data_IF_761426984491
#
_entry.id   IF_761426984491
#
_cell.length_a   1.000
_cell.length_b   1.000
_cell.length_c   1.000
_cell.angle_alpha   90.00
_cell.angle_beta   90.00
_cell.angle_gamma   90.00
#
_symmetry.space_group_name_H-M   'P 1'
#
loop_
_entity.id
_entity.type
_entity.pdbx_description
1 polymer ?
#
# COMPACT_ATOMS: atom_id res chain seq x y z
N UNK A 1 -17.79 -5.69 -79.32
CA UNK A 1 -18.77 -6.93 -80.04
C UNK A 1 -19.68 -5.65 -81.30
N UNK A 2 -19.39 -5.56 -81.60
CA UNK A 2 -20.25 -4.71 -82.51
C UNK A 2 -21.85 -5.33 -82.72
N UNK A 3 -22.75 -5.04 -82.70
CA UNK A 3 -24.07 -5.87 -82.89
C UNK A 3 -24.66 -5.85 -84.16
N UNK A 4 -24.59 -7.40 -84.42
CA UNK A 4 -24.79 -8.08 -85.79
C UNK A 4 -26.66 -7.80 -85.80
N UNK A 5 -26.79 -6.50 -86.23
CA UNK A 5 -28.21 -6.32 -86.23
C UNK A 5 -28.28 -6.37 -87.53
N UNK A 6 -29.57 -7.25 -88.17
CA UNK A 6 -29.91 -7.96 -89.11
C UNK A 6 -30.50 -6.64 -90.40
N UNK A 7 -30.76 -5.33 -89.95
CA UNK A 7 -31.43 -3.99 -90.48
C UNK A 7 -29.74 -3.42 -91.07
N UNK A 8 -28.36 -3.84 -90.58
CA UNK A 8 -27.09 -3.41 -91.37
C UNK A 8 -27.10 -4.56 -92.02
N UNK A 9 -27.04 -5.82 -91.81
CA UNK A 9 -26.57 -7.10 -92.84
C UNK A 9 -27.36 -7.08 -93.76
N UNK A 10 -28.61 -6.74 -94.07
CA UNK A 10 -29.10 -6.07 -94.82
C UNK A 10 -28.75 -5.24 -95.73
N UNK A 11 -28.33 -3.95 -95.34
CA UNK A 11 -28.07 -2.64 -95.74
C UNK A 11 -26.68 -3.02 -95.96
N UNK A 12 -25.90 -3.90 -96.02
CA UNK A 12 -24.53 -4.00 -96.14
C UNK A 12 -24.36 -5.61 -97.67
N UNK A 13 -25.37 -6.17 -97.64
CA UNK A 13 -25.60 -7.20 -98.65
C UNK A 13 -26.66 -6.36 -100.06
N UNK A 14 -27.40 -4.78 -99.41
CA UNK A 14 -27.80 -4.27 -100.93
C UNK A 14 -26.98 -3.25 -101.46
N UNK A 15 -25.67 -3.00 -100.70
CA UNK A 15 -24.29 -2.21 -100.90
C UNK A 15 -23.92 -3.35 -102.02
N UNK A 16 -23.34 -4.28 -101.56
CA UNK A 16 -23.09 -5.37 -103.00
C UNK A 16 -23.27 -5.58 -103.86
N UNK A 17 -25.21 -5.74 -103.61
CA UNK A 17 -25.75 -5.57 -104.49
C UNK A 17 -25.71 -4.99 -105.78
N UNK A 18 -25.54 -3.70 -104.93
CA UNK A 18 -25.71 -2.03 -106.06
C UNK A 18 -24.18 -2.62 -106.83
N UNK A 19 -23.27 -2.70 -106.22
CA UNK A 19 -21.66 -2.53 -106.75
C UNK A 19 -21.56 -3.70 -107.69
N UNK A 20 -22.27 -4.60 -107.89
CA UNK A 20 -22.24 -5.69 -109.07
C UNK A 20 -23.13 -5.65 -110.01
N UNK A 21 -24.71 -4.77 -109.63
CA UNK A 21 -25.27 -4.82 -110.65
C UNK A 21 -24.72 -3.16 -111.68
N UNK A 22 -23.99 -2.40 -110.68
CA UNK A 22 -23.67 -0.87 -111.16
C UNK A 22 -22.40 -1.71 -112.16
N UNK A 23 -21.82 -2.88 -112.56
CA UNK A 23 -21.42 -3.36 -113.62
C UNK A 23 -21.72 -3.82 -114.49
N UNK A 24 -22.64 -5.21 -113.98
CA UNK A 24 -23.66 -5.43 -115.07
C UNK A 24 -24.30 -4.30 -116.46
N UNK A 25 -24.51 -3.16 -115.53
CA UNK A 25 -25.22 -1.95 -116.25
C UNK A 25 -24.21 -1.25 -117.57
N UNK A 26 -22.95 -1.29 -116.71
CA UNK A 26 -22.18 -0.94 -117.35
C UNK A 26 -21.85 -2.09 -118.40
N UNK A 27 -21.44 -2.99 -118.13
CA UNK A 27 -21.45 -3.88 -119.60
C UNK A 27 -22.48 -3.72 -120.64
N UNK A 28 -23.90 -3.79 -120.47
CA UNK A 28 -24.98 -3.67 -121.16
C UNK A 28 -24.85 -2.20 -121.75
N UNK A 29 -24.41 -1.12 -121.12
CA UNK A 29 -24.62 0.30 -122.06
C UNK A 29 -23.27 0.56 -122.89
N UNK A 30 -22.49 -0.38 -122.74
CA UNK A 30 -21.59 -0.56 -123.95
C UNK A 30 -21.54 -1.02 -125.16
N UNK A 31 -23.00 -1.55 -125.34
CA UNK A 31 -23.64 -1.61 -126.32
C UNK A 31 -24.18 -0.65 -127.00
N UNK A 32 -24.28 0.64 -126.96
CA UNK A 32 -24.87 1.21 -127.96
C UNK A 32 -24.59 1.73 -129.31
N UNK A 33 -24.52 1.28 -129.98
CA UNK A 33 -24.02 0.99 -131.78
C UNK A 33 -24.93 2.35 -132.81
N UNK A 34 -24.12 3.25 -132.95
CA UNK A 34 -24.33 4.18 -134.26
C UNK A 34 -25.52 3.91 -135.22
N UNK A 35 -24.94 2.51 -135.97
CA UNK A 35 -25.55 1.16 -137.13
C UNK A 35 -26.76 1.07 -136.25
N UNK A 36 -27.23 1.10 -135.36
CA UNK A 36 -28.31 0.24 -134.72
C UNK A 36 -29.26 1.35 -134.99
N UNK A 37 -29.19 2.87 -134.54
CA UNK A 37 -29.86 3.51 -134.33
C UNK A 37 -30.31 4.18 -136.04
N UNK A 38 -29.23 4.12 -136.90
CA UNK A 38 -29.90 4.49 -138.51
C UNK A 38 -30.65 3.21 -138.76
N UNK A 39 -30.27 2.13 -138.15
CA UNK A 39 -31.11 0.55 -138.89
C UNK A 39 -32.53 0.62 -138.46
N UNK A 40 -32.49 1.26 -137.50
CA UNK A 40 -33.91 1.67 -136.73
C UNK A 40 -35.13 2.58 -137.54
N UNK A 41 -34.33 3.60 -137.83
CA UNK A 41 -35.10 4.89 -138.92
C UNK A 41 -35.31 4.28 -140.17
N UNK A 42 -34.43 3.79 -140.83
CA UNK A 42 -34.53 2.88 -142.09
C UNK A 42 -36.00 1.69 -141.86
N UNK A 43 -35.73 1.02 -141.09
CA UNK A 43 -36.91 -0.29 -140.35
C UNK A 43 -38.25 0.77 -140.47
N UNK A 44 -38.63 1.73 -139.85
CA UNK A 44 -39.47 2.69 -139.23
C UNK A 44 -40.11 3.10 -141.19
N UNK A 45 -39.41 3.89 -141.61
CA UNK A 45 -39.64 4.51 -142.89
C UNK A 45 -39.89 3.35 -143.71
N UNK A 46 -39.69 2.15 -143.92
CA UNK A 46 -40.43 0.89 -144.82
C UNK A 46 -41.18 0.93 -144.13
N UNK A 47 -41.79 0.49 -142.54
CA UNK A 47 -42.95 -0.12 -142.56
C UNK A 47 -44.30 0.65 -142.25
N UNK A 48 -43.73 2.52 -142.18
CA UNK A 48 -44.49 3.65 -142.49
C UNK A 48 -44.81 3.13 -143.84
N UNK A 49 -44.22 3.77 -144.46
CA UNK A 49 -44.33 3.62 -146.33
C UNK A 49 -45.17 2.23 -146.49
N UNK A 50 -44.85 1.13 -146.25
CA UNK A 50 -46.00 -0.12 -146.49
C UNK A 50 -47.33 0.25 -146.03
N UNK A 51 -47.55 1.00 -145.03
CA UNK A 51 -48.98 0.63 -144.36
C UNK A 51 -49.54 1.94 -144.83
N UNK A 52 -48.92 2.96 -145.50
CA UNK A 52 -49.52 3.70 -146.50
C UNK A 52 -50.42 2.83 -147.82
N UNK A 53 -48.96 2.20 -148.19
CA UNK A 53 -49.85 1.23 -149.48
C UNK A 53 -50.87 0.36 -149.54
N UNK A 54 -50.91 -0.33 -147.87
CA UNK A 54 -51.84 -0.94 -147.54
C UNK A 54 -53.18 -0.39 -147.42
N UNK A 55 -53.32 0.68 -146.71
CA UNK A 55 -54.06 2.07 -146.47
C UNK A 55 -54.61 2.33 -147.51
N UNK A 56 -54.13 2.55 -148.73
CA UNK A 56 -54.44 3.35 -149.76
C UNK A 56 -55.24 2.59 -150.93
N UNK A 57 -55.94 1.11 -151.03
CA UNK A 57 -56.84 0.33 -151.48
C UNK A 57 -56.88 0.19 -152.75
N UNK A 58 -55.36 0.20 -153.02
CA UNK A 58 -55.00 -0.56 -154.39
C UNK A 58 -54.55 -1.86 -154.16
N UNK A 59 -54.46 -1.98 -153.35
CA UNK A 59 -54.13 -3.93 -153.12
C UNK A 59 -55.57 -4.49 -152.60
N UNK A 60 -55.51 -5.83 -153.01
CA UNK A 60 -56.83 -6.72 -152.63
C UNK A 60 -56.48 -7.00 -151.16
N UNK A 61 -57.61 -7.83 -150.61
CA UNK A 61 -57.95 -8.32 -149.40
C UNK A 61 -57.20 -8.96 -148.99
N UNK A 62 -56.23 -9.96 -149.66
CA UNK A 62 -55.68 -10.58 -149.28
C UNK A 62 -54.02 -10.45 -149.05
N UNK A 63 -53.83 -9.58 -149.69
CA UNK A 63 -52.61 -8.90 -149.77
C UNK A 63 -52.55 -7.92 -148.37
N UNK A 64 -53.83 -7.16 -148.27
CA UNK A 64 -53.58 -6.26 -147.08
C UNK A 64 -53.69 -7.21 -145.25
N UNK A 65 -54.49 -8.36 -145.68
CA UNK A 65 -54.83 -9.26 -144.53
C UNK A 65 -53.21 -9.93 -144.09
N UNK A 66 -52.37 -10.22 -145.59
CA UNK A 66 -51.70 -11.07 -145.19
C UNK A 66 -50.22 -9.41 -144.82
N UNK A 67 -50.22 -8.47 -145.08
CA UNK A 67 -49.54 -7.61 -144.63
C UNK A 67 -50.04 -7.45 -143.02
N UNK A 68 -51.04 -7.18 -142.71
CA UNK A 68 -51.16 -7.07 -141.47
C UNK A 68 -51.08 -8.17 -140.31
N UNK A 69 -51.51 -9.48 -141.16
CA UNK A 69 -51.30 -10.91 -140.48
C UNK A 69 -49.88 -11.29 -139.76
N UNK A 70 -48.76 -10.20 -140.78
CA UNK A 70 -47.28 -10.10 -140.84
C UNK A 70 -47.03 -9.23 -139.81
N UNK A 71 -47.36 -7.74 -139.51
CA UNK A 71 -47.36 -7.13 -138.92
C UNK A 71 -47.75 -7.59 -136.97
N UNK A 72 -48.77 -8.03 -136.94
CA UNK A 72 -49.40 -8.73 -135.39
C UNK A 72 -48.16 -9.59 -135.46
N UNK A 73 -47.54 -10.59 -136.41
CA UNK A 73 -46.68 -11.71 -135.56
C UNK A 73 -45.04 -10.95 -135.37
N UNK A 74 -45.09 -9.98 -136.10
CA UNK A 74 -43.64 -9.06 -135.94
C UNK A 74 -44.11 -8.40 -134.29
N UNK A 75 -45.08 -8.28 -133.80
CA UNK A 75 -45.54 -7.06 -132.96
C UNK A 75 -45.37 -8.81 -131.90
N UNK A 76 -45.80 -9.61 -131.79
CA UNK A 76 -46.12 -10.57 -130.69
C UNK A 76 -44.22 -11.16 -130.74
N UNK A 77 -43.77 -11.24 -131.78
CA UNK A 77 -42.40 -11.78 -131.65
C UNK A 77 -41.66 -10.75 -131.19
N UNK A 78 -42.29 -9.45 -131.22
CA UNK A 78 -41.00 -7.80 -130.54
C UNK A 78 -41.77 -8.41 -128.67
N UNK A 79 -42.85 -8.84 -128.53
CA UNK A 79 -43.14 -8.70 -127.11
C UNK A 79 -42.54 -9.85 -126.69
N UNK A 80 -42.33 -11.14 -127.29
CA UNK A 80 -41.42 -12.12 -126.75
C UNK A 80 -40.10 -12.14 -126.61
N UNK A 81 -39.27 -11.32 -127.53
CA UNK A 81 -38.15 -10.74 -127.28
C UNK A 81 -37.66 -9.70 -126.17
N UNK A 82 -38.83 -8.72 -125.91
CA UNK A 82 -38.68 -8.05 -124.89
C UNK A 82 -38.84 -8.86 -123.70
N UNK A 83 -40.13 -9.86 -123.54
CA UNK A 83 -39.98 -10.42 -122.17
C UNK A 83 -38.79 -11.64 -121.57
N UNK A 84 -38.07 -12.08 -122.77
CA UNK A 84 -37.27 -12.76 -122.68
C UNK A 84 -35.97 -12.02 -122.21
N UNK A 85 -35.90 -10.61 -122.64
CA UNK A 85 -34.79 -10.11 -122.47
C UNK A 85 -34.76 -9.32 -120.59
N UNK A 86 -35.75 -9.23 -120.15
CA UNK A 86 -36.37 -8.57 -118.84
C UNK A 86 -36.01 -10.12 -118.35
N UNK A 87 -36.33 -10.62 -118.54
CA UNK A 87 -36.35 -12.39 -117.91
C UNK A 87 -34.32 -12.74 -117.48
N UNK A 88 -33.79 -12.75 -118.70
CA UNK A 88 -32.57 -12.40 -118.42
C UNK A 88 -31.90 -11.46 -117.89
N UNK A 89 -32.20 -10.22 -117.58
CA UNK A 89 -31.79 -9.37 -116.38
C UNK A 89 -32.48 -9.32 -115.40
N UNK A 90 -33.54 -10.67 -114.86
CA UNK A 90 -34.11 -10.52 -113.56
C UNK A 90 -33.10 -11.47 -113.07
N UNK A 91 -32.75 -13.01 -114.56
CA UNK A 91 -32.12 -13.52 -113.64
C UNK A 91 -30.65 -13.64 -113.43
N UNK A 92 -29.82 -12.45 -114.75
CA UNK A 92 -28.27 -11.97 -114.14
C UNK A 92 -28.33 -11.09 -112.63
N UNK A 93 -29.42 -10.09 -112.28
CA UNK A 93 -29.47 -9.55 -111.30
C UNK A 93 -29.95 -10.67 -110.05
N UNK A 94 -30.59 -11.91 -110.17
CA UNK A 94 -30.13 -12.72 -108.97
C UNK A 94 -29.02 -13.73 -108.96
N UNK A 95 -28.41 -14.01 -110.35
CA UNK A 95 -27.19 -14.48 -109.88
C UNK A 95 -26.35 -13.72 -108.59
N UNK A 96 -26.62 -12.20 -109.28
CA UNK A 96 -24.95 -11.24 -108.26
C UNK A 96 -25.86 -11.27 -107.14
N UNK A 97 -27.21 -11.43 -107.07
CA UNK A 97 -27.55 -10.89 -105.66
C UNK A 97 -27.05 -12.44 -104.28
N UNK A 98 -27.27 -13.46 -104.94
CA UNK A 98 -27.15 -15.23 -104.65
C UNK A 98 -25.24 -14.90 -103.92
N UNK A 99 -24.38 -14.43 -105.45
CA UNK A 99 -23.20 -14.46 -105.09
C UNK A 99 -22.39 -13.26 -103.83
N UNK A 100 -23.38 -12.23 -104.12
CA UNK A 100 -23.14 -11.10 -103.06
C UNK A 100 -23.39 -11.77 -101.54
N UNK A 101 -24.88 -12.63 -101.48
CA UNK A 101 -25.00 -13.20 -100.18
C UNK A 101 -24.17 -14.74 -100.00
N UNK A 102 -23.44 -15.26 -100.98
CA UNK A 102 -22.42 -16.39 -100.18
C UNK A 102 -21.11 -15.49 -99.77
N UNK A 103 -21.13 -14.48 -100.68
CA UNK A 103 -19.51 -14.31 -100.41
C UNK A 103 -19.85 -13.36 -98.72
N UNK A 104 -20.88 -12.53 -98.83
CA UNK A 104 -21.14 -12.18 -97.14
C UNK A 104 -21.00 -13.41 -96.27
N UNK A 105 -21.88 -13.90 -96.30
CA UNK A 105 -21.71 -15.34 -95.35
C UNK A 105 -20.48 -16.15 -95.35
N UNK A 106 -19.51 -15.74 -96.09
CA UNK A 106 -18.24 -16.30 -95.73
C UNK A 106 -17.44 -15.38 -95.30
N UNK A 107 -17.70 -13.98 -95.92
CA UNK A 107 -17.20 -12.97 -94.56
C UNK A 107 -17.41 -12.83 -92.66
N UNK A 108 -19.25 -13.20 -92.61
CA UNK A 108 -19.70 -13.83 -91.63
C UNK A 108 -18.66 -14.72 -90.72
N UNK A 109 -18.89 -15.88 -91.67
CA UNK A 109 -17.98 -17.00 -91.02
C UNK A 109 -16.37 -16.99 -90.50
N UNK A 110 -16.11 -16.24 -91.62
CA UNK A 110 -14.55 -16.01 -91.12
C UNK A 110 -14.26 -15.16 -89.71
N UNK A 111 -15.13 -14.13 -89.75
CA UNK A 111 -15.28 -12.91 -88.80
C UNK A 111 -15.63 -14.00 -87.55
N UNK A 112 -16.94 -14.58 -87.38
CA UNK A 112 -17.03 -15.34 -86.33
C UNK A 112 -16.30 -16.67 -85.92
N UNK A 113 -15.10 -16.79 -86.68
CA UNK A 113 -14.02 -17.69 -86.47
C UNK A 113 -13.00 -17.14 -85.27
N UNK A 114 -12.82 -15.66 -86.06
CA UNK A 114 -11.79 -15.07 -85.74
C UNK A 114 -12.24 -14.57 -84.13
N UNK A 115 -13.69 -13.92 -84.03
CA UNK A 115 -13.88 -13.73 -82.46
C UNK A 115 -13.80 -14.55 -81.71
N UNK A 116 -14.21 -16.23 -82.39
CA UNK A 116 -14.53 -17.21 -80.90
C UNK A 116 -12.97 -17.18 -80.59
N UNK A 117 -12.00 -17.46 -81.76
CA UNK A 117 -10.45 -17.75 -81.06
C UNK A 117 -9.94 -16.51 -80.22
N UNK A 118 -10.79 -15.35 -80.22
CA UNK A 118 -9.91 -14.74 -79.41
C UNK A 118 -10.49 -14.11 -78.13
N UNK A 119 -11.89 -14.78 -78.45
CA UNK A 119 -12.55 -15.22 -76.89
C UNK A 119 -11.70 -16.14 -76.21
N UNK A 120 -11.98 -17.26 -76.81
CA UNK A 120 -11.03 -18.36 -75.75
C UNK A 120 -9.83 -18.00 -75.50
N UNK A 121 -9.40 -17.39 -76.31
CA UNK A 121 -7.39 -17.09 -75.79
C UNK A 121 -7.84 -16.01 -74.67
N UNK A 122 -8.75 -14.88 -74.64
CA UNK A 122 -8.91 -13.80 -73.74
C UNK A 122 -9.61 -15.21 -72.57
N UNK A 123 -10.32 -15.70 -72.80
CA UNK A 123 -10.80 -16.23 -71.23
C UNK A 123 -9.87 -17.05 -70.67
N UNK A 124 -9.19 -17.48 -71.56
CA UNK A 124 -7.61 -18.59 -71.07
C UNK A 124 -6.79 -17.92 -70.34
N UNK A 125 -6.47 -16.74 -70.81
CA UNK A 125 -5.61 -15.68 -70.20
C UNK A 125 -6.08 -14.67 -69.38
N UNK A 126 -7.06 -14.58 -69.05
CA UNK A 126 -7.73 -14.63 -67.74
C UNK A 126 -7.82 -15.34 -66.66
N UNK A 127 -8.58 -16.74 -67.21
CA UNK A 127 -8.38 -17.65 -65.87
C UNK A 127 -6.71 -17.86 -65.29
N UNK A 128 -5.63 -17.43 -66.37
CA UNK A 128 -4.50 -18.04 -65.61
C UNK A 128 -4.37 -16.77 -65.02
N UNK A 129 -4.47 -15.40 -65.13
CA UNK A 129 -3.82 -14.25 -64.29
C UNK A 129 -4.46 -14.02 -62.85
N UNK A 130 -5.92 -14.76 -63.33
CA UNK A 130 -6.40 -14.97 -61.76
C UNK A 130 -6.11 -16.25 -60.56
N UNK A 131 -5.52 -16.88 -61.54
CA UNK A 131 -5.04 -18.19 -61.06
C UNK A 131 -3.57 -18.18 -60.00
N UNK A 132 -2.79 -17.05 -60.79
CA UNK A 132 -1.63 -16.45 -60.38
C UNK A 132 -1.32 -15.37 -59.30
N UNK A 133 -2.68 -14.84 -59.71
CA UNK A 133 -3.52 -13.23 -58.09
C UNK A 133 -3.73 -14.30 -57.23
N UNK A 134 -4.42 -15.45 -57.06
CA UNK A 134 -5.09 -15.84 -55.88
C UNK A 134 -3.84 -16.97 -55.38
N UNK A 135 -2.44 -17.65 -56.28
CA UNK A 135 -1.89 -18.43 -55.57
C UNK A 135 -0.77 -17.30 -55.06
N UNK A 136 -0.63 -16.14 -55.58
CA UNK A 136 0.53 -15.04 -55.11
C UNK A 136 -0.30 -14.24 -53.79
N UNK A 137 -1.69 -14.24 -53.66
CA UNK A 137 -1.97 -13.67 -52.46
C UNK A 137 -2.43 -15.16 -51.67
N UNK A 138 -2.65 -16.44 -51.70
CA UNK A 138 -2.53 -17.32 -50.92
C UNK A 138 -1.14 -17.23 -50.28
N UNK A 139 -0.37 -16.87 -50.96
CA UNK A 139 1.39 -16.88 -50.73
C UNK A 139 1.55 -15.79 -49.03
N UNK A 140 0.94 -15.05 -49.89
CA UNK A 140 1.24 -13.16 -48.70
C UNK A 140 0.91 -13.73 -47.35
N UNK A 141 -0.76 -13.99 -47.51
CA UNK A 141 -1.47 -14.44 -46.47
C UNK A 141 -0.39 -15.46 -45.69
N UNK A 142 -0.01 -16.47 -46.28
CA UNK A 142 0.84 -17.56 -45.20
C UNK A 142 1.94 -17.20 -44.97
N UNK A 143 2.82 -16.10 -45.52
CA UNK A 143 3.85 -15.59 -44.72
C UNK A 143 3.70 -14.53 -43.50
N UNK A 144 2.24 -13.53 -43.73
CA UNK A 144 1.90 -12.76 -43.07
C UNK A 144 1.36 -13.11 -41.80
N UNK A 145 0.65 -14.95 -41.59
CA UNK A 145 0.65 -15.74 -40.57
C UNK A 145 1.62 -16.35 -39.73
N UNK A 146 2.32 -16.51 -40.63
CA UNK A 146 3.82 -16.90 -40.02
C UNK A 146 4.64 -16.14 -38.86
N UNK A 147 4.58 -14.75 -39.69
CA UNK A 147 5.62 -13.55 -39.01
C UNK A 147 4.20 -13.12 -37.37
N UNK A 148 2.33 -12.89 -37.55
CA UNK A 148 1.72 -13.05 -36.57
C UNK A 148 2.29 -13.90 -35.69
N UNK A 149 2.43 -15.69 -35.72
CA UNK A 149 2.75 -16.34 -35.42
C UNK A 149 4.22 -16.37 -34.25
N UNK A 150 4.74 -16.08 -34.72
CA UNK A 150 6.47 -15.69 -34.00
C UNK A 150 6.47 -14.88 -33.41
N UNK A 151 5.59 -13.10 -33.73
CA UNK A 151 5.55 -12.26 -32.87
C UNK A 151 4.73 -12.60 -31.76
N UNK A 152 3.80 -13.37 -31.60
CA UNK A 152 2.64 -13.83 -30.49
C UNK A 152 3.06 -14.65 -29.54
N UNK A 153 4.59 -15.23 -30.13
CA UNK A 153 5.05 -16.51 -29.61
C UNK A 153 6.27 -15.54 -29.02
N UNK A 154 6.79 -15.29 -28.97
CA UNK A 154 8.31 -13.85 -28.48
C UNK A 154 7.45 -13.08 -27.53
N UNK A 155 6.62 -12.05 -27.86
CA UNK A 155 5.84 -11.46 -27.09
C UNK A 155 5.56 -12.56 -25.84
N UNK A 156 4.91 -13.23 -25.98
CA UNK A 156 4.54 -14.48 -24.61
C UNK A 156 5.42 -14.70 -24.23
N UNK A 157 6.62 -15.28 -24.57
CA UNK A 157 8.13 -15.55 -24.06
C UNK A 157 8.52 -14.19 -23.05
N UNK A 158 8.54 -13.22 -23.41
CA UNK A 158 9.03 -11.80 -23.18
C UNK A 158 8.06 -11.83 -22.08
N UNK A 159 6.35 -11.35 -22.01
CA UNK A 159 5.96 -11.12 -21.17
C UNK A 159 5.35 -11.91 -20.24
N UNK A 160 6.16 -13.39 -20.33
CA UNK A 160 6.22 -14.87 -19.15
C UNK A 160 7.53 -14.14 -18.48
N UNK A 161 8.68 -14.10 -19.19
CA UNK A 161 10.01 -13.59 -18.42
C UNK A 161 10.08 -12.12 -17.74
N UNK A 162 9.16 -10.83 -17.61
CA UNK A 162 8.71 -9.86 -17.21
C UNK A 162 8.05 -10.37 -15.51
N UNK A 163 7.01 -11.05 -15.93
CA UNK A 163 5.75 -11.66 -14.85
C UNK A 163 7.14 -12.48 -14.01
N UNK A 164 7.90 -13.42 -14.50
CA UNK A 164 9.05 -14.05 -13.89
C UNK A 164 9.60 -13.27 -12.69
N UNK A 165 10.84 -12.16 -13.37
CA UNK A 165 10.70 -11.30 -12.55
C UNK A 165 10.77 -10.19 -12.07
N UNK A 166 9.24 -9.45 -12.23
CA UNK A 166 8.29 -8.69 -11.22
C UNK A 166 8.44 -10.04 -10.30
N UNK A 167 7.99 -10.99 -10.05
CA UNK A 167 7.33 -12.11 -9.30
C UNK A 167 8.80 -11.98 -8.33
N UNK A 168 9.93 -12.40 -8.67
CA UNK A 168 11.12 -12.67 -8.25
C UNK A 168 11.57 -11.10 -7.44
N UNK A 169 11.70 -10.26 -8.13
CA UNK A 169 11.56 -8.79 -7.66
C UNK A 169 10.51 -8.06 -6.21
N UNK A 170 9.24 -8.65 -6.29
CA UNK A 170 8.31 -8.51 -5.45
C UNK A 170 8.59 -9.01 -4.21
N UNK A 171 8.99 -10.22 -3.80
CA UNK A 171 9.16 -11.30 -2.99
C UNK A 171 10.64 -11.40 -2.81
N UNK A 172 11.45 -10.53 -3.33
CA UNK A 172 13.02 -10.13 -2.68
C UNK A 172 12.86 -8.78 -1.93
N UNK A 173 11.82 -8.07 -2.52
CA UNK A 173 11.63 -6.52 -1.61
C UNK A 173 10.52 -6.45 -0.67
N UNK A 174 9.40 -7.48 -0.84
CA UNK A 174 8.69 -8.05 0.28
C UNK A 174 10.03 -8.28 1.42
N UNK A 175 10.72 -9.61 1.26
CA UNK A 175 10.88 -10.58 2.42
C UNK A 175 12.19 -9.49 2.89
N UNK A 176 12.78 -8.54 2.40
CA UNK A 176 13.81 -7.53 2.42
C UNK A 176 13.27 -6.88 3.42
N UNK A 177 11.94 -6.03 3.22
CA UNK A 177 11.20 -4.80 3.90
C UNK A 177 11.09 -5.31 5.37
N UNK A 178 10.27 -7.19 4.86
CA UNK A 178 9.92 -7.37 6.48
C UNK A 178 10.78 -7.76 7.48
N UNK A 179 12.06 -8.08 6.81
CA UNK A 179 13.66 -8.38 7.65
C UNK A 179 14.18 -7.14 8.13
N UNK A 180 14.05 -5.88 7.75
CA UNK A 180 14.60 -4.48 8.06
C UNK A 180 13.04 -4.61 9.43
N UNK A 181 12.37 -4.29 8.95
CA UNK A 181 11.24 -4.53 10.04
C UNK A 181 11.49 -5.24 11.61
N UNK A 182 11.71 -6.43 11.79
CA UNK A 182 11.77 -7.76 12.27
C UNK A 182 13.29 -7.36 12.92
N UNK A 183 14.65 -6.78 12.19
CA UNK A 183 15.33 -6.47 12.88
C UNK A 183 15.30 -5.04 13.80
N UNK A 184 14.60 -3.89 12.98
CA UNK A 184 14.59 -2.81 13.89
C UNK A 184 13.83 -3.36 15.07
N UNK A 185 12.75 -4.11 15.12
CA UNK A 185 12.05 -4.54 16.47
C UNK A 185 12.77 -4.98 17.33
N UNK A 186 13.31 -5.91 16.94
CA UNK A 186 14.25 -6.37 17.99
C UNK A 186 15.21 -5.55 18.23
N UNK A 187 16.38 -4.76 17.83
CA UNK A 187 16.69 -3.65 18.51
C UNK A 187 16.15 -2.67 19.35
N UNK A 188 14.85 -2.22 19.29
CA UNK A 188 13.73 -1.67 20.10
C UNK A 188 13.33 -2.72 21.38
N UNK A 189 12.91 -3.31 20.93
CA UNK A 189 12.69 -4.73 22.29
C UNK A 189 13.95 -4.78 23.01
N UNK A 190 15.50 -4.76 22.62
CA UNK A 190 16.37 -4.90 23.52
C UNK A 190 16.80 -3.48 24.16
N UNK A 191 16.44 -2.48 23.54
CA UNK A 191 16.39 -0.96 24.12
C UNK A 191 15.62 -1.00 25.61
N UNK A 192 14.17 -1.59 25.06
CA UNK A 192 13.39 -1.28 26.00
C UNK A 192 13.02 -2.39 26.99
N UNK A 193 13.80 -3.91 27.24
CA UNK A 193 14.22 -4.30 28.08
C UNK A 193 15.03 -3.99 29.09
N UNK A 194 16.18 -3.60 28.78
CA UNK A 194 17.12 -2.80 29.44
C UNK A 194 16.81 -1.13 30.11
N UNK A 195 15.90 -0.69 29.49
CA UNK A 195 14.96 0.42 30.12
C UNK A 195 14.69 0.22 31.28
N UNK A 196 13.29 -1.41 30.94
CA UNK A 196 12.45 -1.93 32.10
C UNK A 196 12.84 -2.42 33.26
N UNK A 197 14.27 -2.74 33.12
CA UNK A 197 15.55 -3.73 33.93
C UNK A 197 15.81 -2.41 34.56
N UNK A 198 16.73 -1.81 34.48
CA UNK A 198 16.90 -0.34 35.00
C UNK A 198 15.88 0.29 35.53
N UNK A 199 14.55 0.26 35.37
CA UNK A 199 13.61 0.93 36.24
C UNK A 199 12.83 0.17 37.25
N UNK A 200 13.41 -1.31 37.01
CA UNK A 200 12.83 -2.67 38.15
C UNK A 200 13.76 -2.33 39.17
N UNK A 201 15.01 -2.48 39.13
CA UNK A 201 15.52 -2.65 39.84
C UNK A 201 16.08 -1.04 40.43
N UNK A 202 15.82 0.03 39.93
CA UNK A 202 15.77 1.68 40.60
C UNK A 202 14.35 1.38 41.56
N UNK A 203 13.37 0.62 41.68
CA UNK A 203 12.10 0.43 42.36
C UNK A 203 12.66 -0.24 43.57
N UNK A 204 13.50 -1.72 43.06
CA UNK A 204 13.87 -2.61 43.91
C UNK A 204 14.67 -1.81 44.70
N UNK A 205 15.56 -0.71 44.94
CA UNK A 205 16.70 0.27 45.30
C UNK A 205 15.93 1.18 46.50
N UNK A 206 14.96 1.70 46.07
CA UNK A 206 13.89 2.65 46.39
C UNK A 206 12.95 1.89 47.83
N UNK A 207 12.36 0.32 47.09
CA UNK A 207 11.74 -0.28 48.10
C UNK A 207 12.05 -0.45 49.58
N UNK A 208 13.81 -1.26 49.12
CA UNK A 208 14.80 -1.47 50.57
C UNK A 208 14.91 -0.07 51.04
N UNK A 209 15.10 0.99 50.29
CA UNK A 209 15.23 2.14 51.36
C UNK A 209 13.98 2.43 52.38
N UNK A 210 13.09 2.59 51.72
CA UNK A 210 11.68 2.71 52.11
C UNK A 210 11.24 1.85 53.73
N UNK A 211 11.67 0.69 53.29
CA UNK A 211 11.54 -0.51 54.16
C UNK A 211 12.37 0.01 55.59
N UNK A 212 13.83 0.25 55.14
CA UNK A 212 14.58 0.68 56.25
C UNK A 212 14.21 1.64 57.26
N UNK A 213 13.85 2.48 56.21
CA UNK A 213 13.37 3.52 57.11
C UNK A 213 11.81 3.28 57.91
N UNK A 214 10.76 2.72 57.37
CA UNK A 214 9.97 2.54 57.97
C UNK A 214 10.25 1.59 59.63
N UNK A 215 11.46 0.58 59.12
CA UNK A 215 11.75 -0.33 60.31
C UNK A 215 12.43 0.52 61.63
N UNK A 216 13.14 2.08 60.95
CA UNK A 216 13.74 2.48 61.73
C UNK A 216 12.71 3.63 62.61
N UNK A 217 11.45 4.25 61.73
CA UNK A 217 10.38 4.51 62.36
C UNK A 217 9.81 3.89 63.60
N UNK A 218 9.13 2.66 63.42
CA UNK A 218 9.22 1.35 63.78
C UNK A 218 10.05 1.67 65.68
N UNK A 219 11.24 1.81 65.10
CA UNK A 219 12.33 1.28 66.08
C UNK A 219 12.60 2.81 67.05
N UNK A 220 12.09 3.64 66.67
CA UNK A 220 11.91 4.92 67.64
C UNK A 220 10.94 5.15 68.24
N UNK A 221 9.34 4.76 67.46
CA UNK A 221 8.07 4.52 68.20
C UNK A 221 8.18 3.38 68.97
N UNK A 222 8.79 2.73 69.11
CA UNK A 222 8.82 1.69 70.64
C UNK A 222 9.45 2.24 71.41
N UNK A 223 10.61 3.07 71.42
CA UNK A 223 11.41 3.34 72.07
C UNK A 223 10.56 4.74 72.76
N UNK A 224 10.11 5.74 71.74
CA UNK A 224 8.63 6.83 72.46
C UNK A 224 7.75 6.33 73.63
N UNK A 225 7.34 4.81 72.69
CA UNK A 225 6.48 4.64 73.79
C UNK A 225 6.97 3.84 75.43
N UNK A 226 8.09 3.32 75.07
CA UNK A 226 8.77 3.21 76.85
C UNK A 226 9.51 4.19 77.45
N UNK A 227 9.29 5.58 76.92
CA UNK A 227 9.77 7.07 77.68
C UNK A 227 8.75 7.12 79.21
N UNK A 228 7.53 6.79 78.80
CA UNK A 228 6.52 6.90 80.02
C UNK A 228 6.70 6.24 81.30
N UNK A 229 6.91 4.73 80.97
CA UNK A 229 7.13 3.78 81.71
C UNK A 229 8.85 4.21 82.22
N UNK A 230 10.22 4.49 81.65
CA UNK A 230 11.03 4.76 82.41
C UNK A 230 11.25 6.09 83.19
N UNK A 231 10.31 6.88 83.00
CA UNK A 231 10.34 8.25 83.65
C UNK A 231 9.16 7.87 84.89
N UNK A 232 8.34 7.06 85.10
CA UNK A 232 7.49 6.37 85.95
C UNK A 232 8.63 5.87 87.28
N UNK A 233 9.18 4.57 86.64
CA UNK A 233 10.70 4.00 87.52
C UNK A 233 11.74 4.94 87.62
N UNK A 234 12.47 5.56 86.70
CA UNK A 234 12.80 6.65 87.50
C UNK A 234 12.34 7.79 88.98
N UNK A 235 11.05 7.94 88.39
CA UNK A 235 10.80 8.81 89.62
C UNK A 235 10.19 8.13 90.90
N UNK A 236 9.91 6.76 90.86
CA UNK A 236 9.59 5.68 91.52
C UNK A 236 11.05 5.53 92.98
N UNK A 237 12.51 4.78 92.11
CA UNK A 237 13.72 4.97 92.07
C UNK A 237 14.01 6.02 92.81
N UNK A 238 13.81 7.44 92.66
CA UNK A 238 14.23 8.64 92.73
C UNK A 238 13.97 9.13 94.14
N UNK A 239 12.46 8.66 94.36
CA UNK A 239 11.52 8.92 95.62
C UNK A 239 11.82 8.06 96.85
N UNK A 240 11.95 6.54 96.21
CA UNK A 240 12.94 6.02 97.52
C UNK A 240 13.96 6.22 98.06
N UNK A 241 15.08 6.24 96.74
CA UNK A 241 16.22 6.91 97.14
C UNK A 241 16.42 7.61 97.89
N UNK A 242 15.58 8.85 97.59
CA UNK A 242 15.17 9.98 98.63
C UNK A 242 14.79 10.42 99.61
N UNK A 243 14.02 9.36 99.88
CA UNK A 243 13.64 9.16 101.56
C UNK A 243 13.88 8.14 102.16
N UNK A 244 14.74 7.04 101.70
CA UNK A 244 15.72 6.45 102.11
C UNK A 244 16.94 7.25 103.05
N UNK A 245 17.57 8.00 102.09
CA UNK A 245 18.60 9.13 102.45
C UNK A 245 18.34 10.27 103.37
N UNK A 246 17.11 10.56 103.04
CA UNK A 246 16.42 11.46 104.15
C UNK A 246 16.61 11.07 105.25
N UNK A 247 15.83 9.57 105.32
CA UNK A 247 15.35 9.26 106.58
C UNK A 247 16.81 8.32 107.47
N UNK A 248 17.81 7.92 106.44
CA UNK A 248 18.77 7.96 107.33
C UNK A 248 19.59 8.99 107.77
N UNK A 249 19.61 10.28 106.91
CA UNK A 249 20.13 11.37 107.70
C UNK A 249 19.73 12.22 108.72
N UNK A 250 17.88 11.85 108.84
CA UNK A 250 17.27 12.55 110.03
C UNK A 250 18.13 11.50 110.92
N UNK A 251 18.01 10.33 110.82
CA UNK A 251 17.70 9.08 111.95
C UNK A 251 19.67 9.33 112.08
N UNK A 252 20.65 10.00 111.89
CA UNK A 252 21.70 10.21 112.21
C UNK A 252 21.99 11.60 113.05
N UNK A 253 20.97 12.69 112.43
CA UNK A 253 21.19 13.77 113.16
C UNK A 253 20.22 13.59 114.36
N UNK A 254 19.08 13.26 114.39
CA UNK A 254 18.54 12.62 115.81
C UNK A 254 19.27 12.21 116.72
N UNK A 255 20.22 10.82 116.18
CA UNK A 255 20.72 10.34 117.34
C UNK A 255 22.18 10.92 118.24
N UNK A 256 22.89 11.67 117.06
CA UNK A 256 23.95 13.03 117.45
C UNK A 256 23.08 13.94 118.54
N UNK A 257 22.04 14.56 118.34
CA UNK A 257 21.39 15.44 119.24
C UNK A 257 21.19 14.47 120.36
N UNK A 258 20.39 13.51 120.52
CA UNK A 258 20.13 12.36 121.80
C UNK A 258 21.18 12.34 122.53
N UNK A 259 22.32 11.47 121.50
CA UNK A 259 23.71 11.26 122.53
C UNK A 259 24.46 13.02 122.96
N UNK A 260 24.24 13.89 122.20
CA UNK A 260 25.17 15.41 122.72
C UNK A 260 23.85 15.67 124.95
N UNK A 261 22.62 15.58 123.83
CA UNK A 261 21.66 15.43 125.42
C UNK A 261 22.02 14.46 126.32
N UNK A 262 22.41 13.76 126.00
CA UNK A 262 22.70 12.29 126.79
C UNK A 262 24.62 12.62 127.94
N UNK A 263 24.98 13.24 126.76
CA UNK A 263 27.09 13.71 127.66
C UNK A 263 26.30 14.58 128.44
N UNK A 264 25.59 15.73 128.02
CA UNK A 264 25.34 17.29 128.79
C UNK A 264 24.60 16.58 130.28
N UNK A 265 23.45 16.09 130.20
CA UNK A 265 22.64 15.13 131.29
C UNK A 265 23.70 14.66 131.94
N UNK A 266 24.47 13.90 131.58
CA UNK A 266 25.78 12.84 132.24
C UNK A 266 26.81 13.94 133.12
N UNK A 267 27.52 15.56 132.29
CA UNK A 267 28.11 16.20 132.76
C UNK A 267 27.34 17.07 133.92
N UNK A 268 26.13 17.41 134.04
CA UNK A 268 25.06 18.04 134.77
C UNK A 268 25.54 17.09 135.96
N UNK A 269 25.04 15.53 135.83
CA UNK A 269 24.53 15.05 137.03
C UNK A 269 26.28 14.49 137.90
N UNK A 270 27.52 14.42 137.09
CA UNK A 270 28.53 14.08 137.37
C UNK A 270 28.69 15.25 138.60
N UNK A 271 28.73 16.61 137.77
CA UNK A 271 28.81 17.91 138.56
C UNK A 271 28.04 18.33 139.50
N UNK A 272 26.81 17.68 139.68
CA UNK A 272 25.64 17.70 141.08
C UNK A 272 26.78 16.74 142.09
N UNK A 273 27.05 15.41 141.85
CA UNK A 273 27.33 14.32 142.66
C UNK A 273 29.63 14.88 143.08
N UNK A 274 29.44 15.90 142.54
CA UNK A 274 31.03 16.51 143.23
C UNK A 274 30.37 17.60 144.27
N UNK A 275 29.45 18.03 143.55
CA UNK A 275 28.56 19.30 144.67
C UNK A 275 28.06 18.72 145.71
N UNK A 276 27.45 17.87 146.06
CA UNK A 276 27.03 17.06 146.74
C UNK A 276 28.68 16.34 147.41
N UNK A 277 29.29 15.65 147.06
CA UNK A 277 30.93 15.47 147.85
C UNK A 277 31.29 16.61 148.21
N UNK A 278 31.73 17.60 147.50
CA UNK A 278 32.11 19.05 148.08
C UNK A 278 31.28 19.38 149.64
N UNK A 279 30.20 19.07 149.41
CA UNK A 279 29.50 19.97 150.64
C UNK A 279 29.20 18.78 151.49
N UNK A 280 29.36 17.63 151.63
CA UNK A 280 30.06 16.45 152.43
C UNK A 280 31.14 17.16 153.18
N UNK A 281 32.55 17.33 152.38
CA UNK A 281 33.54 17.65 153.18
C UNK A 281 33.32 18.75 153.97
N UNK A 282 32.70 19.73 152.90
CA UNK A 282 32.65 20.99 154.04
C UNK A 282 32.19 20.89 155.35
N UNK A 283 30.71 19.86 155.54
CA UNK A 283 30.39 19.90 156.32
C UNK A 283 31.12 18.97 157.86
N UNK A 284 31.75 18.02 157.00
CA UNK A 284 32.41 17.28 157.88
C UNK A 284 34.09 18.02 158.45
N UNK A 285 34.86 18.92 157.54
CA UNK A 285 35.60 20.36 158.02
C UNK A 285 34.66 21.07 159.19
N UNK A 286 33.51 21.73 158.95
CA UNK A 286 33.11 22.23 159.78
C UNK A 286 32.70 21.80 161.10
N UNK A 287 32.10 20.17 161.05
CA UNK A 287 32.43 19.56 162.10
C UNK A 287 33.70 18.81 162.85
N UNK A 288 34.85 18.90 162.54
CA UNK A 288 36.14 18.80 163.29
C UNK A 288 36.91 20.23 163.36
N UNK A 289 35.95 21.22 162.89
CA UNK A 289 36.10 22.44 162.96
C UNK A 289 36.01 22.92 164.27
N UNK A 290 34.19 22.78 164.92
CA UNK A 290 33.70 22.51 166.19
C UNK A 290 34.22 21.35 167.06
N UNK A 291 34.60 20.56 166.95
CA UNK A 291 35.19 19.59 167.82
C UNK A 291 36.77 20.37 168.26
N UNK A 292 37.22 20.89 167.19
CA UNK A 292 38.89 21.43 167.80
C UNK A 292 38.53 22.68 168.52
N UNK A 293 37.28 23.35 168.09
CA UNK A 293 37.34 24.87 169.13
C UNK A 293 36.68 23.83 170.59
N UNK A 294 35.59 23.49 170.81
CA UNK A 294 35.42 22.65 171.99
C UNK A 294 36.33 21.98 172.69
N UNK A 295 37.57 21.73 172.19
CA UNK A 295 38.87 20.95 172.64
C UNK A 295 39.39 22.01 172.98
N UNK A 296 39.36 23.12 172.15
CA UNK A 296 40.60 24.34 172.81
C UNK A 296 39.78 24.87 173.89
N UNK A 297 38.52 25.03 174.07
CA UNK A 297 37.94 25.55 175.20
C UNK A 297 37.92 24.82 176.30
N UNK A 298 38.30 23.52 176.11
CA UNK A 298 38.47 22.64 176.79
C UNK A 298 39.51 22.35 177.97
N UNK A 299 40.59 22.75 177.27
CA UNK A 299 42.32 22.60 177.55
C UNK A 299 41.89 24.12 178.42
N UNK A 300 41.91 25.26 178.02
CA UNK A 300 41.76 26.64 178.27
C UNK A 300 40.98 26.74 179.56
N UNK A 301 40.14 25.96 179.80
CA UNK A 301 39.66 25.77 181.37
C UNK A 301 40.55 24.89 182.27
N UNK A 302 41.01 23.78 181.63
CA UNK A 302 41.82 22.86 182.15
C UNK A 302 43.17 24.03 182.67
N UNK A 303 44.02 24.30 181.84
CA UNK A 303 44.99 25.89 182.47
C UNK A 303 45.07 26.73 183.40
N UNK A 304 43.44 26.66 183.40
CA UNK A 304 43.30 27.87 184.43
C UNK A 304 42.71 27.34 185.94
N UNK A 305 42.90 26.06 185.40
CA UNK A 305 42.28 24.76 186.99
C UNK A 305 43.09 24.61 187.44
N UNK A 306 44.51 24.24 187.02
CA UNK A 306 45.70 23.96 187.36
C UNK A 306 46.68 25.15 187.88
N UNK A 307 46.77 26.45 187.66
CA UNK A 307 47.12 27.77 187.74
C UNK A 307 46.79 28.21 189.41
N UNK A 308 45.51 27.49 189.87
CA UNK A 308 45.01 27.66 191.37
C UNK A 308 45.40 27.13 192.54
N UNK A 309 46.00 25.51 192.13
CA UNK A 309 46.03 25.15 192.89
C UNK A 309 47.54 24.74 194.00
N UNK A 310 48.02 26.07 193.11
CA UNK A 310 49.57 26.52 194.16
C UNK A 310 49.53 27.23 194.72
N UNK A 311 49.13 27.24 196.48
CA UNK A 311 49.23 27.92 197.29
C UNK A 311 48.55 27.76 198.59
N UNK A 312 49.16 26.69 199.37
CA UNK A 312 47.97 26.02 200.86
C UNK A 312 48.66 26.17 202.09
N UNK A 313 50.27 25.17 201.87
CA UNK A 313 51.11 24.81 203.39
C UNK A 313 50.53 23.53 203.43
N UNK A 314 51.06 22.54 204.14
CA UNK A 314 52.76 22.48 205.85
C UNK A 314 53.01 21.67 205.84
N UNK A 315 54.17 21.35 205.94
CA UNK A 315 55.37 22.47 206.38
C UNK A 315 56.77 21.49 206.36
N UNK A 316 57.93 22.53 206.08
CA UNK A 316 59.15 22.12 206.63
C UNK A 316 59.89 21.08 207.40
N UNK A 317 60.51 20.64 206.74
CA UNK A 317 62.50 20.40 206.97
C UNK A 317 62.73 19.66 205.40
N UNK A 318 63.59 19.68 204.85
CA UNK A 318 64.85 19.33 203.83
C UNK A 318 64.98 17.63 203.60
N UNK A 319 64.55 17.51 202.10
CA UNK A 319 66.22 17.70 201.31
C UNK A 319 65.47 17.17 199.77
N UNK A 320 66.78 17.61 199.20
CA UNK A 320 67.13 17.35 197.65
C UNK A 320 66.51 16.99 196.60
N UNK A 321 66.09 17.91 195.81
CA UNK A 321 66.44 17.54 194.05
C UNK A 321 65.92 18.57 193.16
N UNK A 322 66.80 18.94 192.37
CA UNK A 322 66.67 20.37 191.42
C UNK A 322 67.69 20.36 190.56
N UNK A 323 67.07 20.31 189.04
CA UNK A 323 67.96 20.79 187.62
C UNK A 323 66.88 21.07 186.64
N UNK A 324 66.71 22.44 186.34
CA UNK A 324 67.69 22.54 185.66
C UNK A 324 67.52 22.14 184.09
#
# INVERSE_FOLDING_TARGET
>A
MTDINAKSTKAEIMEAYMTQKKQLDKLMAAKDDPVAQEKLKKQKLTLDSAAEIAGAGILNDSIVKQYNDICEAVDIKKAELCELYDIETELNTLVALVNAHKDKAHELDEQYKLVKVEAEKNLQDTKAAIKDEIDALNKEKAEALDTIRKEAADLKAQLKQERQREEEEYTYNRDRARKIAEDKWADEEVVKRKELEAWNNSIEERELSVIAQENHISDLEQKVAEIPSLIESATTDGYEKGKSDASKSWGFEKRAIEQKNEYEQKALNDKIKRLETDLTEAKDTIATLQEKLDSAYAQMRELATDTVKCNGGVKILDRENSGK
#
